data_IF_111724204294
#
_entry.id   IF_111724204294
#
_cell.length_a   1.000
_cell.length_b   1.000
_cell.length_c   1.000
_cell.angle_alpha   90.00
_cell.angle_beta   90.00
_cell.angle_gamma   90.00
#
_symmetry.space_group_name_H-M   'P 1'
#
loop_
_entity.id
_entity.type
_entity.pdbx_description
1 polymer ?
#
# COMPACT_ATOMS: atom_id res chain seq x y z
N UNK A 1 1.51 -34.48 8.90
CA UNK A 1 2.56 -33.88 10.81
C UNK A 1 1.31 -32.37 10.87
N UNK A 2 0.57 -32.24 12.07
CA UNK A 2 0.02 -30.97 11.93
C UNK A 2 0.53 -29.92 11.94
N UNK A 3 1.42 -29.44 12.32
CA UNK A 3 2.61 -28.62 12.01
C UNK A 3 2.50 -27.88 10.68
N UNK A 4 2.95 -28.88 9.72
CA UNK A 4 3.41 -29.16 8.23
C UNK A 4 1.95 -28.29 7.69
N UNK A 5 0.41 -28.72 7.96
CA UNK A 5 -0.52 -28.08 7.22
C UNK A 5 -0.57 -26.60 7.75
N UNK A 6 -0.41 -26.90 9.24
CA UNK A 6 -0.60 -25.09 9.56
C UNK A 6 0.13 -24.09 9.02
N UNK A 7 1.38 -24.38 8.51
CA UNK A 7 2.35 -23.80 7.50
C UNK A 7 2.06 -23.50 6.55
N UNK A 8 1.39 -24.27 5.98
CA UNK A 8 1.01 -24.55 4.23
C UNK A 8 -0.37 -23.31 4.19
N UNK A 9 -1.02 -23.33 5.49
CA UNK A 9 -2.16 -22.83 5.67
C UNK A 9 -2.16 -21.44 5.46
N UNK A 10 -0.45 -21.15 6.38
CA UNK A 10 -0.26 -19.87 6.89
C UNK A 10 0.58 -18.87 5.24
N UNK A 11 0.97 -19.96 4.76
CA UNK A 11 1.91 -19.60 3.63
C UNK A 11 0.74 -19.29 2.26
N UNK A 12 -1.01 -20.22 2.37
CA UNK A 12 -1.68 -19.76 1.47
C UNK A 12 -2.09 -18.73 1.74
N UNK A 13 -2.65 -18.17 2.72
CA UNK A 13 -3.19 -16.87 3.59
C UNK A 13 -1.99 -15.95 2.96
N UNK A 14 -0.54 -15.33 3.19
CA UNK A 14 0.04 -14.68 2.84
C UNK A 14 -0.43 -14.36 1.44
N UNK A 15 -0.66 -15.43 0.64
CA UNK A 15 0.15 -15.38 -1.25
C UNK A 15 1.29 -14.45 -1.10
N UNK A 16 1.53 -14.52 -2.77
CA UNK A 16 2.65 -13.64 -2.78
C UNK A 16 2.62 -12.90 -2.78
N UNK A 17 1.58 -11.56 -2.66
CA UNK A 17 1.94 -10.20 -2.19
C UNK A 17 2.43 -9.86 -1.26
N UNK A 18 2.45 -10.77 0.22
CA UNK A 18 2.55 -10.46 1.68
C UNK A 18 3.05 -10.87 2.02
N UNK A 19 4.43 -10.18 3.09
CA UNK A 19 5.00 -11.23 3.82
C UNK A 19 4.47 -11.03 5.45
N UNK A 20 3.51 -10.56 5.43
CA UNK A 20 2.25 -10.98 6.96
C UNK A 20 1.09 -10.84 7.24
N UNK A 21 0.52 -11.76 8.07
CA UNK A 21 -1.23 -10.83 8.57
C UNK A 21 -1.34 -11.08 9.73
N UNK A 22 -2.57 -9.97 10.54
CA UNK A 22 -2.89 -10.26 11.59
C UNK A 22 -3.71 -11.66 12.37
N UNK A 23 -3.38 -11.88 12.82
CA UNK A 23 -4.28 -13.04 13.89
C UNK A 23 -5.93 -12.91 14.11
N UNK A 24 -6.25 -11.65 14.14
CA UNK A 24 -7.29 -11.09 14.22
C UNK A 24 -8.25 -10.80 13.04
N UNK A 25 -7.02 -9.85 11.99
CA UNK A 25 -7.79 -8.95 10.97
C UNK A 25 -6.77 -9.71 10.00
N UNK A 26 -7.12 -10.96 9.02
CA UNK A 26 -6.03 -11.51 8.34
C UNK A 26 -5.88 -10.56 6.70
N UNK A 27 -6.64 -10.00 6.56
CA UNK A 27 -6.83 -8.76 5.94
C UNK A 27 -5.27 -7.56 5.89
N UNK A 28 -4.91 -7.62 7.18
CA UNK A 28 -4.23 -6.66 7.63
C UNK A 28 -2.63 -7.02 7.40
N UNK A 29 -1.64 -6.50 7.03
CA UNK A 29 -0.16 -6.54 7.14
C UNK A 29 0.62 -5.79 8.74
N UNK A 30 1.50 -6.38 9.29
CA UNK A 30 2.26 -5.64 10.20
C UNK A 30 3.00 -4.46 9.22
N UNK A 31 2.85 -3.09 10.07
CA UNK A 31 3.84 -1.93 9.65
C UNK A 31 4.41 -1.31 10.71
N UNK A 32 5.29 -0.49 10.47
CA UNK A 32 5.42 0.22 11.12
C UNK A 32 4.71 1.48 11.43
N UNK A 33 3.70 1.51 12.33
CA UNK A 33 3.33 2.91 12.41
C UNK A 33 3.86 4.50 12.87
N UNK A 34 3.84 5.69 12.97
CA UNK A 34 3.68 6.61 13.01
C UNK A 34 3.90 6.62 14.75
N UNK A 35 2.79 6.57 15.30
CA UNK A 35 2.56 6.40 16.47
C UNK A 35 2.92 5.21 17.32
N UNK A 36 4.55 5.35 17.97
CA UNK A 36 5.03 4.39 19.00
C UNK A 36 4.94 4.30 20.25
N UNK A 37 3.76 4.53 20.83
CA UNK A 37 3.44 4.88 22.05
C UNK A 37 4.34 4.01 23.04
N UNK A 38 4.49 2.95 22.81
CA UNK A 38 5.63 2.18 23.75
C UNK A 38 6.93 2.11 23.46
N UNK A 39 7.14 3.24 22.45
CA UNK A 39 8.48 3.39 21.87
C UNK A 39 9.56 2.13 21.72
N UNK A 40 9.06 0.93 21.08
CA UNK A 40 9.38 -0.31 21.29
C UNK A 40 10.03 -0.65 19.55
N UNK A 41 9.36 -0.05 18.31
CA UNK A 41 9.30 0.28 17.54
C UNK A 41 8.25 -0.95 17.17
N UNK A 42 7.84 -1.77 18.14
CA UNK A 42 6.65 -2.62 17.46
C UNK A 42 5.87 -2.56 15.80
N UNK A 43 5.74 -3.58 15.46
CA UNK A 43 5.21 -3.54 14.29
C UNK A 43 3.29 -3.50 14.59
N UNK A 44 2.68 -3.03 13.73
CA UNK A 44 1.23 -3.09 14.50
C UNK A 44 0.79 -3.20 12.95
N UNK A 45 -1.08 -4.45 12.98
CA UNK A 45 -1.43 -4.78 12.04
C UNK A 45 -2.28 -3.26 11.39
N UNK A 46 -2.10 -3.23 9.85
CA UNK A 46 -2.25 -1.92 9.35
C UNK A 46 -2.65 -2.21 7.92
N UNK A 47 -2.98 -1.32 7.24
CA UNK A 47 -3.28 -0.76 5.53
C UNK A 47 -2.41 0.23 5.56
N UNK A 48 -1.76 0.62 4.38
CA UNK A 48 -1.21 1.77 3.56
C UNK A 48 -2.83 2.42 2.90
N UNK A 49 -3.30 3.55 3.58
CA UNK A 49 -4.07 4.23 2.90
C UNK A 49 -3.79 5.18 1.87
N UNK A 50 -4.40 5.49 0.09
CA UNK A 50 -3.47 6.33 -0.58
C UNK A 50 -4.81 7.22 -0.56
N UNK A 51 -4.71 8.27 -0.94
CA UNK A 51 -5.85 9.35 -1.02
C UNK A 51 -5.55 10.28 -1.82
N UNK A 52 -6.35 10.63 -3.44
CA UNK A 52 -6.04 11.45 -4.30
C UNK A 52 -7.43 12.73 -3.57
N UNK A 53 -6.50 13.74 -4.43
CA UNK A 53 -7.68 14.96 -4.01
C UNK A 53 -7.41 16.14 -4.78
N UNK A 54 -8.80 16.59 -5.18
CA UNK A 54 -8.81 17.51 -6.41
C UNK A 54 -9.92 18.20 -6.10
N UNK A 55 -9.83 19.98 -5.73
CA UNK A 55 -10.41 21.02 -5.68
C UNK A 55 -11.07 20.72 -3.95
N UNK A 56 -10.32 20.48 -3.01
CA UNK A 56 -11.32 20.39 -1.88
C UNK A 56 -12.07 18.74 -1.85
N UNK A 57 -12.46 17.72 -2.95
CA UNK A 57 -12.92 16.87 -3.43
C UNK A 57 -12.13 15.68 -3.22
N UNK A 58 -11.90 14.19 -2.50
CA UNK A 58 -11.54 13.07 -3.04
C UNK A 58 -11.68 12.69 -4.15
N UNK A 59 -11.11 12.11 -4.67
CA UNK A 59 -11.36 11.60 -6.21
C UNK A 59 -10.86 10.62 -6.62
N UNK A 60 -10.18 9.80 -5.54
CA UNK A 60 -9.07 8.26 -5.61
C UNK A 60 -9.12 7.62 -4.42
N UNK A 61 -8.83 6.85 -3.92
CA UNK A 61 -8.07 6.02 -3.02
C UNK A 61 -8.28 4.52 -3.16
N UNK A 62 -6.95 3.82 -2.51
CA UNK A 62 -6.87 2.83 -2.40
C UNK A 62 -6.33 2.63 -1.31
N UNK A 63 -6.19 0.60 -0.74
CA UNK A 63 -5.84 0.18 0.49
C UNK A 63 -4.50 -0.60 -0.12
N UNK A 64 -3.21 -0.30 0.44
CA UNK A 64 -1.85 -1.07 0.71
C UNK A 64 -1.37 -1.60 1.47
N UNK A 65 -0.80 -3.16 1.41
CA UNK A 65 -0.13 -3.94 2.21
C UNK A 65 1.18 -3.63 2.33
N UNK A 66 1.76 -3.03 1.51
CA UNK A 66 3.16 -2.05 1.75
C UNK A 66 3.22 -1.20 2.39
N UNK A 67 4.24 -1.02 3.39
CA UNK A 67 4.65 -0.16 4.68
C UNK A 67 5.00 1.45 3.68
N UNK A 68 5.46 0.84 2.56
CA UNK A 68 6.36 1.99 1.90
C UNK A 68 5.95 2.73 0.55
N UNK A 69 5.75 3.96 0.54
CA UNK A 69 4.76 4.65 -0.33
C UNK A 69 5.30 5.28 -1.74
N UNK A 70 7.17 4.50 -1.76
CA UNK A 70 7.18 4.45 -3.25
C UNK A 70 6.91 3.59 -4.46
N UNK A 71 6.32 2.35 -3.76
CA UNK A 71 5.63 1.37 -4.78
C UNK A 71 4.42 1.50 -4.95
N UNK A 72 3.85 2.36 -4.23
CA UNK A 72 2.22 3.09 -4.50
C UNK A 72 1.67 3.60 -5.78
N UNK A 73 2.28 4.69 -5.93
CA UNK A 73 2.21 5.94 -7.08
C UNK A 73 1.60 5.20 -8.39
N UNK A 74 2.59 4.63 -9.07
CA UNK A 74 2.20 3.83 -10.00
C UNK A 74 0.77 3.07 -9.91
N UNK A 75 0.74 2.22 -9.17
CA UNK A 75 -1.04 1.65 -9.52
C UNK A 75 -1.81 2.44 -8.70
N UNK A 76 -1.52 3.23 -8.37
CA UNK A 76 -2.75 4.70 -7.32
C UNK A 76 -2.82 5.32 -8.47
N UNK A 77 -1.90 5.85 -9.57
CA UNK A 77 -2.30 6.76 -10.89
C UNK A 77 -2.64 5.69 -11.80
N UNK A 78 -2.56 4.24 -11.92
CA UNK A 78 -3.29 3.66 -13.01
C UNK A 78 -5.04 3.49 -13.34
N UNK A 79 -5.07 3.27 -11.10
CA UNK A 79 -6.19 3.02 -10.82
C UNK A 79 -7.23 4.25 -11.08
N UNK A 80 -6.55 5.43 -11.38
CA UNK A 80 -7.38 6.57 -11.34
C UNK A 80 -7.56 6.66 -12.98
N UNK A 81 -6.68 5.97 -13.61
CA UNK A 81 -6.58 5.90 -14.81
C UNK A 81 -8.18 4.91 -15.48
N UNK A 82 -8.03 4.14 -15.24
CA UNK A 82 -9.27 3.00 -14.88
C UNK A 82 -10.54 3.31 -14.47
N UNK A 83 -10.74 4.08 -13.35
CA UNK A 83 -12.02 4.78 -13.22
C UNK A 83 -12.20 5.76 -13.90
N UNK A 84 -11.44 6.99 -14.45
CA UNK A 84 -11.78 7.75 -15.38
C UNK A 84 -11.48 7.70 -16.69
N UNK A 85 -10.80 6.96 -17.14
CA UNK A 85 -10.82 7.18 -18.68
C UNK A 85 -9.01 7.86 -18.99
N UNK A 86 -8.65 8.32 -18.02
CA UNK A 86 -7.56 9.68 -18.23
C UNK A 86 -7.08 9.53 -16.68
N UNK A 87 -5.66 9.53 -17.33
CA UNK A 87 -5.22 10.16 -16.06
C UNK A 87 -4.63 11.71 -15.78
N UNK A 88 -4.69 11.57 -14.41
CA UNK A 88 -4.44 13.13 -13.59
C UNK A 88 -3.41 13.88 -14.49
N UNK A 89 -3.67 15.56 -15.14
CA UNK A 89 -2.76 16.48 -15.65
C UNK A 89 -1.50 16.53 -15.12
N UNK A 90 -1.84 16.52 -13.72
CA UNK A 90 -0.51 16.68 -12.84
C UNK A 90 -0.65 15.90 -11.52
N UNK A 91 0.45 15.39 -10.72
CA UNK A 91 -0.07 14.95 -9.88
C UNK A 91 1.46 15.19 -8.68
N UNK A 92 0.72 15.93 -7.69
CA UNK A 92 1.31 16.47 -6.43
C UNK A 92 1.69 15.40 -5.20
N UNK A 93 2.80 14.85 -4.72
CA UNK A 93 3.09 13.90 -3.72
C UNK A 93 4.31 14.56 -2.65
N UNK A 94 4.09 13.25 -2.14
CA UNK A 94 5.60 14.24 -0.88
C UNK A 94 6.91 13.19 -1.58
N UNK A 95 8.13 13.90 -1.15
CA UNK A 95 9.28 12.97 -1.30
C UNK A 95 8.97 11.70 -0.78
N UNK A 96 8.21 11.16 -0.36
CA UNK A 96 8.28 9.51 -0.04
C UNK A 96 7.64 8.92 -1.11
N UNK A 97 7.21 9.66 -2.16
CA UNK A 97 6.87 8.78 -3.80
C UNK A 97 8.51 9.03 -4.52
N UNK A 98 9.25 9.32 -3.92
CA UNK A 98 10.64 9.73 -5.13
C UNK A 98 11.05 8.32 -5.17
N UNK A 99 10.97 8.05 -6.63
CA UNK A 99 12.03 6.76 -6.59
C UNK A 99 11.98 7.25 -8.60
N UNK A 100 13.06 6.55 -9.16
CA UNK A 100 13.55 6.38 -10.05
C UNK A 100 11.87 5.64 -11.06
N UNK A 101 11.71 4.94 -10.72
CA UNK A 101 10.83 3.86 -11.86
C UNK A 101 9.55 4.89 -11.79
N UNK A 102 8.99 5.57 -10.48
CA UNK A 102 7.60 7.21 -10.31
C UNK A 102 8.24 7.96 -11.61
N UNK A 103 9.05 8.46 -11.02
CA UNK A 103 9.73 9.62 -12.39
C UNK A 103 9.94 9.06 -13.74
N UNK A 104 10.26 7.61 -14.08
CA UNK A 104 10.00 7.47 -15.61
C UNK A 104 8.51 7.14 -16.06
N UNK A 105 7.43 6.58 -14.94
CA UNK A 105 5.98 6.02 -15.15
C UNK A 105 6.04 7.89 -15.20
N UNK A 106 5.68 8.43 -14.39
CA UNK A 106 5.03 10.09 -14.83
C UNK A 106 5.42 10.53 -16.28
N UNK A 107 6.71 10.51 -16.40
CA UNK A 107 7.41 10.72 -17.83
C UNK A 107 6.76 10.70 -19.02
N UNK A 108 5.97 9.10 -19.16
CA UNK A 108 5.84 8.41 -20.13
C UNK A 108 4.13 8.31 -20.33
N UNK A 109 3.41 9.02 -19.15
CA UNK A 109 1.86 8.57 -19.18
C UNK A 109 1.44 10.34 -18.93
#
# INVERSE_FOLDING_TARGET
>A
MPKLQEYENHLQRMGDDRNSYSKTDKEATFMRIKEDHMKNGQLKPAYNLQIGTENQLITNYAFYQDSDDTMTLTSFVELHHKRYGSYPREVCADAGYGSEENYKFMENN
#
